data_IF_088425488483
#
_entry.id   IF_088425488483
#
_cell.length_a   1.000
_cell.length_b   1.000
_cell.length_c   1.000
_cell.angle_alpha   90.00
_cell.angle_beta   90.00
_cell.angle_gamma   90.00
#
_symmetry.space_group_name_H-M   'P 1'
#
loop_
_entity.id
_entity.type
_entity.pdbx_description
1 polymer ?
#
# COMPACT_ATOMS: atom_id res chain seq x y z
N UNK A 1 17.70 -10.88 5.54
CA UNK A 1 16.35 -9.55 6.54
C UNK A 1 15.19 -10.29 6.84
N UNK A 2 15.02 -9.74 7.97
CA UNK A 2 13.49 -10.48 8.67
C UNK A 2 12.12 -9.80 8.17
N UNK A 3 11.89 -10.33 7.01
CA UNK A 3 10.72 -10.37 6.69
C UNK A 3 9.41 -10.46 7.11
N UNK A 4 9.54 -10.91 8.00
CA UNK A 4 8.18 -11.35 8.87
C UNK A 4 7.98 -9.78 9.72
N UNK A 5 9.30 -9.48 9.70
CA UNK A 5 9.05 -8.02 10.67
C UNK A 5 8.44 -6.59 9.44
N UNK A 6 9.02 -6.83 8.53
CA UNK A 6 8.55 -6.29 7.33
C UNK A 6 6.58 -6.20 7.33
N UNK A 7 6.18 -7.50 7.13
CA UNK A 7 4.83 -8.52 7.18
C UNK A 7 3.94 -7.37 8.43
N UNK A 8 4.87 -7.50 9.63
CA UNK A 8 3.79 -6.90 10.64
C UNK A 8 4.03 -5.20 10.55
N UNK A 9 5.17 -4.64 9.99
CA UNK A 9 4.54 -3.42 10.07
C UNK A 9 3.56 -3.47 8.89
N UNK A 10 3.32 -4.06 7.85
CA UNK A 10 2.56 -3.43 7.01
C UNK A 10 1.43 -3.71 7.64
N UNK A 11 0.64 -4.89 8.25
CA UNK A 11 -0.36 -5.03 9.11
C UNK A 11 -0.48 -3.98 9.92
N UNK A 12 -0.08 -3.54 10.76
CA UNK A 12 -0.26 -2.20 11.35
C UNK A 12 -0.34 -1.41 10.82
N UNK A 13 -0.08 -1.05 9.83
CA UNK A 13 -0.12 0.35 8.65
C UNK A 13 -1.66 0.52 8.00
N UNK A 14 -2.30 -0.98 7.86
CA UNK A 14 -3.15 -1.37 7.03
C UNK A 14 -4.49 -1.74 8.15
N UNK A 15 -4.22 -1.66 9.54
CA UNK A 15 -5.35 -1.78 10.73
C UNK A 15 -5.51 -0.35 11.36
N UNK A 16 -4.72 0.25 11.18
CA UNK A 16 -4.43 1.82 11.84
C UNK A 16 -5.53 2.97 10.16
N UNK A 17 -5.26 2.22 9.28
CA UNK A 17 -6.26 2.31 7.79
C UNK A 17 -7.75 2.37 8.21
N UNK A 18 -7.62 1.13 8.64
CA UNK A 18 -8.98 0.58 8.90
C UNK A 18 -9.64 1.49 9.96
N UNK A 19 -9.41 1.41 11.31
CA UNK A 19 -9.23 1.90 12.07
C UNK A 19 -10.01 3.82 11.69
N UNK A 20 -9.11 4.50 11.28
CA UNK A 20 -9.48 5.56 10.56
C UNK A 20 -10.82 5.42 9.51
N UNK A 21 -10.68 4.74 8.62
CA UNK A 21 -11.83 4.34 7.44
C UNK A 21 -13.22 4.12 8.49
N UNK A 22 -12.95 3.18 9.79
CA UNK A 22 -14.62 2.81 10.50
C UNK A 22 -15.22 4.48 10.99
N UNK A 23 -14.23 5.00 11.60
CA UNK A 23 -14.10 6.23 12.84
C UNK A 23 -14.64 7.55 11.81
N UNK A 24 -14.34 7.57 10.80
CA UNK A 24 -15.00 8.84 9.45
C UNK A 24 -16.08 8.08 9.01
N UNK A 25 -16.39 6.77 8.52
CA UNK A 25 -17.39 6.48 8.18
C UNK A 25 -18.92 6.42 9.09
N UNK A 26 -18.46 6.18 10.99
CA UNK A 26 -19.18 6.46 11.54
C UNK A 26 -19.68 7.64 12.28
N UNK A 27 -18.72 8.64 11.87
CA UNK A 27 -18.82 10.53 12.27
C UNK A 27 -20.03 10.70 10.79
N UNK A 28 -19.67 10.13 9.25
CA UNK A 28 -20.30 10.67 8.35
C UNK A 28 -22.12 10.24 8.41
N UNK A 29 -22.27 8.58 9.15
CA UNK A 29 -22.87 8.37 8.93
C UNK A 29 -24.28 8.87 10.13
N UNK A 30 -23.45 9.65 11.23
CA UNK A 30 -24.57 10.51 12.63
C UNK A 30 -24.53 11.24 12.14
N UNK A 31 -24.10 12.10 11.09
CA UNK A 31 -23.64 13.51 10.50
C UNK A 31 -25.33 13.64 9.58
N UNK A 32 -25.25 12.33 8.66
CA UNK A 32 -26.32 11.87 7.42
C UNK A 32 -27.67 11.69 8.70
N UNK A 33 -27.24 11.01 10.06
CA UNK A 33 -29.44 10.81 10.24
C UNK A 33 -29.73 12.33 10.50
N UNK A 34 -28.57 12.80 11.59
CA UNK A 34 -28.83 13.92 12.84
C UNK A 34 -29.24 15.57 11.78
N UNK A 35 -28.97 15.49 10.27
CA UNK A 35 -29.27 16.48 9.80
C UNK A 35 -30.86 16.75 9.10
N UNK A 36 -31.85 17.51 9.60
CA UNK A 36 -32.88 18.16 9.11
C UNK A 36 -34.15 18.38 9.73
N UNK A 37 -34.15 19.36 10.41
CA UNK A 37 -35.43 20.03 10.89
C UNK A 37 -36.37 20.48 9.56
N UNK A 38 -37.39 20.23 9.55
CA UNK A 38 -38.78 20.14 8.47
C UNK A 38 -38.55 21.70 7.83
N UNK A 39 -37.79 22.75 8.08
CA UNK A 39 -37.78 24.27 8.15
C UNK A 39 -36.63 24.45 7.26
N UNK A 40 -35.53 23.36 7.41
CA UNK A 40 -34.17 23.83 6.48
C UNK A 40 -33.74 22.88 5.19
N UNK A 41 -35.19 22.13 5.23
CA UNK A 41 -35.16 20.84 4.20
C UNK A 41 -34.43 21.30 2.50
N UNK A 42 -34.11 22.33 2.01
CA UNK A 42 -33.75 22.40 0.90
C UNK A 42 -31.70 22.09 1.00
N UNK A 43 -31.23 23.29 1.98
CA UNK A 43 -30.16 23.12 1.97
C UNK A 43 -29.54 21.97 2.83
N UNK A 44 -29.92 21.61 3.95
CA UNK A 44 -30.15 20.61 4.85
C UNK A 44 -29.81 18.93 3.53
N UNK A 45 -31.11 18.99 2.40
CA UNK A 45 -31.08 18.03 1.76
C UNK A 45 -29.32 17.38 1.18
N UNK A 46 -28.91 18.62 0.53
CA UNK A 46 -27.54 18.88 0.04
C UNK A 46 -26.81 18.56 0.66
N UNK A 47 -26.65 18.89 2.25
CA UNK A 47 -25.71 18.66 3.29
C UNK A 47 -25.35 17.10 3.40
N UNK A 48 -26.64 16.50 3.48
CA UNK A 48 -27.17 14.95 3.69
C UNK A 48 -26.48 13.96 2.85
N UNK A 49 -26.71 14.52 1.44
CA UNK A 49 -26.21 14.22 0.50
C UNK A 49 -25.11 13.45 0.16
N UNK A 50 -24.29 14.68 0.74
CA UNK A 50 -22.83 15.46 0.48
C UNK A 50 -22.19 13.86 1.89
N UNK A 51 -22.95 14.24 2.72
CA UNK A 51 -22.20 12.86 3.83
C UNK A 51 -22.50 11.59 3.95
N UNK A 52 -23.41 11.57 2.95
CA UNK A 52 -24.02 9.67 2.65
C UNK A 52 -22.48 9.40 1.96
N UNK A 53 -22.58 10.69 0.68
CA UNK A 53 -21.34 10.29 -0.08
C UNK A 53 -20.38 9.76 0.12
N UNK A 54 -19.99 10.91 1.45
CA UNK A 54 -18.79 10.54 2.14
C UNK A 54 -18.34 9.51 2.91
N UNK A 55 -19.92 8.72 3.78
CA UNK A 55 -19.85 7.67 4.57
C UNK A 55 -19.95 6.54 3.60
N UNK A 56 -20.18 6.50 2.41
CA UNK A 56 -20.30 5.22 1.52
C UNK A 56 -18.55 5.34 0.95
N UNK A 57 -17.71 6.29 0.44
CA UNK A 57 -16.40 6.28 0.16
C UNK A 57 -15.77 5.59 1.49
N UNK A 58 -15.86 6.33 2.22
CA UNK A 58 -15.12 5.13 3.79
C UNK A 58 -15.47 3.89 4.12
N UNK A 59 -16.98 3.77 3.98
CA UNK A 59 -17.54 2.03 3.45
C UNK A 59 -16.54 1.15 2.86
N UNK A 60 -16.48 1.74 1.50
CA UNK A 60 -15.55 1.27 0.74
C UNK A 60 -13.96 0.95 1.29
N UNK A 61 -13.01 2.13 2.04
CA UNK A 61 -12.51 2.09 2.38
C UNK A 61 -11.81 0.91 3.23
N UNK A 62 -12.89 0.85 4.37
CA UNK A 62 -13.28 -0.55 5.50
C UNK A 62 -13.07 -2.20 4.71
N UNK A 63 -13.86 -1.65 3.73
CA UNK A 63 -14.44 -3.37 2.83
C UNK A 63 -12.68 -3.48 2.36
N UNK A 64 -11.89 -2.47 1.68
CA UNK A 64 -10.45 -2.55 1.05
C UNK A 64 -9.56 -3.16 2.12
N UNK A 65 -9.50 -2.17 3.47
CA UNK A 65 -8.46 -2.21 4.28
C UNK A 65 -8.73 -3.99 5.13
N UNK A 66 -9.92 -4.41 5.01
CA UNK A 66 -10.34 -5.56 5.84
C UNK A 66 -10.05 -6.84 4.56
N UNK A 67 -9.92 -6.44 3.70
CA UNK A 67 -9.72 -7.46 2.39
C UNK A 67 -7.85 -7.62 1.83
N UNK A 68 -7.62 -6.49 2.37
CA UNK A 68 -6.22 -6.46 2.74
C UNK A 68 -5.51 -7.08 3.66
N UNK A 69 -5.90 -7.37 5.12
CA UNK A 69 -5.72 -7.30 5.91
C UNK A 69 -5.77 -9.01 5.97
N UNK A 70 -6.75 -9.68 5.60
CA UNK A 70 -6.98 -11.12 5.07
C UNK A 70 -6.15 -11.83 4.16
N UNK A 71 -5.55 -10.73 3.18
CA UNK A 71 -4.18 -11.25 2.27
C UNK A 71 -3.01 -11.38 3.02
N UNK A 72 -2.71 -10.40 3.94
CA UNK A 72 -1.42 -10.47 4.83
C UNK A 72 -1.38 -11.77 5.86
N UNK A 73 -2.48 -11.99 6.22
CA UNK A 73 -2.65 -12.92 7.42
C UNK A 73 -2.71 -14.11 7.01
N UNK A 74 -3.32 -14.49 5.27
CA UNK A 74 -2.48 -15.62 5.18
C UNK A 74 -0.89 -15.53 3.80
N UNK A 75 -0.39 -14.43 4.04
CA UNK A 75 0.50 -14.70 2.92
C UNK A 75 2.00 -14.50 4.25
N UNK A 76 2.78 -15.78 3.82
CA UNK A 76 3.85 -16.22 4.61
C UNK A 76 4.86 -16.03 3.04
N UNK A 77 6.14 -14.85 3.57
CA UNK A 77 7.35 -14.89 2.46
C UNK A 77 8.07 -15.89 2.67
N UNK A 78 8.01 -16.07 0.89
CA UNK A 78 9.36 -17.49 0.79
C UNK A 78 11.02 -17.12 1.50
N UNK A 79 11.55 -18.36 1.93
CA UNK A 79 12.45 -18.20 1.48
C UNK A 79 12.93 -18.22 0.53
N UNK A 80 14.02 -17.49 0.23
CA UNK A 80 14.82 -17.25 -1.21
C UNK A 80 16.40 -17.66 -1.23
N UNK A 81 16.78 -18.24 -2.53
CA UNK A 81 18.29 -18.32 -2.50
C UNK A 81 18.79 -17.28 -3.37
N UNK A 82 20.22 -17.60 -3.29
CA UNK A 82 21.24 -16.15 -4.18
C UNK A 82 20.69 -16.81 -5.60
N UNK A 83 20.25 -15.44 -6.62
CA UNK A 83 20.16 -16.05 -7.43
C UNK A 83 18.75 -15.99 -8.27
N UNK A 84 17.47 -16.62 -7.26
CA UNK A 84 16.37 -15.98 -7.28
C UNK A 84 15.61 -14.99 -8.06
N UNK A 85 14.51 -15.38 -9.28
CA UNK A 85 14.04 -14.42 -9.67
C UNK A 85 13.11 -13.42 -8.50
N UNK A 86 13.38 -12.22 -9.22
CA UNK A 86 12.29 -11.57 -7.58
C UNK A 86 10.90 -11.75 -8.20
N UNK A 87 10.17 -12.30 -6.47
CA UNK A 87 8.72 -12.67 -7.35
C UNK A 87 8.46 -11.96 -5.50
N UNK A 88 7.21 -12.50 -5.12
CA UNK A 88 6.09 -12.01 -4.14
C UNK A 88 7.10 -12.43 -2.96
N UNK A 89 7.29 -11.52 -1.64
CA UNK A 89 7.91 -11.55 -0.79
C UNK A 89 9.28 -10.95 -0.77
N UNK A 90 9.97 -10.94 -1.82
CA UNK A 90 11.19 -10.38 -2.39
C UNK A 90 11.37 -9.11 -1.65
N UNK A 91 12.71 -8.97 -1.19
CA UNK A 91 13.46 -7.26 -1.11
C UNK A 91 14.53 -7.32 -2.21
N UNK A 92 14.13 -6.17 -2.78
CA UNK A 92 14.78 -5.68 -3.88
C UNK A 92 15.92 -4.47 -4.14
N UNK A 93 17.00 -4.45 -4.23
CA UNK A 93 17.63 -3.37 -4.38
C UNK A 93 17.50 -2.66 -5.63
N UNK A 94 17.54 -1.52 -6.21
CA UNK A 94 17.53 -1.14 -7.36
C UNK A 94 18.58 0.43 -7.27
N UNK A 95 19.03 0.67 -8.25
CA UNK A 95 19.94 1.88 -8.36
C UNK A 95 19.62 2.43 -9.88
N UNK A 96 20.11 3.74 -9.90
CA UNK A 96 20.03 4.59 -10.89
C UNK A 96 21.32 5.81 -10.95
N UNK A 97 21.58 5.87 -11.53
CA UNK A 97 22.59 7.33 -12.14
C UNK A 97 22.92 7.80 -10.92
N UNK A 98 21.47 8.46 -10.04
CA UNK A 98 21.70 9.58 -9.26
C UNK A 98 21.09 9.21 -7.66
N UNK A 99 20.65 7.29 -7.35
CA UNK A 99 20.40 7.45 -6.23
C UNK A 99 20.07 5.39 -6.36
N UNK A 100 19.52 5.06 -5.02
CA UNK A 100 19.14 3.89 -5.15
C UNK A 100 17.69 3.67 -4.56
N UNK A 101 16.68 2.65 -4.30
CA UNK A 101 15.45 2.39 -3.66
C UNK A 101 15.89 1.07 -3.64
N UNK A 102 15.31 0.67 -2.04
CA UNK A 102 15.25 -0.72 -1.26
C UNK A 102 13.53 -0.98 -1.48
N UNK A 103 12.78 -2.09 -1.95
CA UNK A 103 11.64 -2.48 -2.83
C UNK A 103 11.31 -3.30 -1.95
N UNK A 104 9.32 -3.87 -1.16
CA UNK A 104 9.73 -4.96 -0.64
C UNK A 104 7.95 -5.44 -1.56
N UNK A 105 8.49 -6.57 -2.32
CA UNK A 105 7.52 -6.63 -3.25
C UNK A 105 6.06 -7.89 -2.42
N UNK A 106 5.43 -7.14 -1.67
CA UNK A 106 4.05 -7.66 -1.19
C UNK A 106 3.07 -7.82 -1.94
N UNK A 107 2.30 -8.73 -1.59
CA UNK A 107 0.50 -8.79 -2.28
C UNK A 107 -0.24 -7.76 -2.24
N UNK A 108 -0.54 -6.21 -1.07
CA UNK A 108 -0.40 -5.20 -0.79
C UNK A 108 0.17 -4.36 -0.26
N UNK A 109 -0.70 -3.11 -0.07
CA UNK A 109 -0.09 -2.32 0.50
C UNK A 109 0.96 -1.13 -0.62
N UNK A 110 0.52 -1.00 -1.68
CA UNK A 110 1.50 -0.17 -2.19
C UNK A 110 1.22 0.86 -2.12
N UNK A 111 2.79 1.49 -2.20
CA UNK A 111 2.99 3.03 -1.87
C UNK A 111 3.26 3.03 0.04
N UNK A 112 2.93 2.08 0.64
CA UNK A 112 3.52 2.58 1.76
C UNK A 112 5.07 2.08 2.03
N UNK A 113 5.80 2.82 3.21
CA UNK A 113 6.89 2.99 3.40
C UNK A 113 7.40 2.19 4.72
N UNK A 114 8.13 1.17 4.47
CA UNK A 114 8.42 0.59 5.65
C UNK A 114 9.83 0.83 6.25
N UNK A 115 10.18 0.70 7.74
CA UNK A 115 11.53 0.70 8.48
C UNK A 115 12.15 -0.35 8.01
N UNK A 116 13.68 -0.52 7.26
CA UNK A 116 13.92 -2.02 7.68
C UNK A 116 14.83 -2.40 8.64
N UNK A 117 14.43 -3.78 8.73
CA UNK A 117 14.55 -4.64 9.86
C UNK A 117 16.04 -4.22 10.77
N UNK A 118 17.04 -3.55 10.89
CA UNK A 118 17.74 -3.00 11.56
C UNK A 118 17.92 -1.96 11.98
N UNK A 119 16.28 -1.12 11.96
CA UNK A 119 16.12 0.55 12.07
C UNK A 119 16.82 1.25 11.25
N UNK A 120 17.81 1.20 9.87
CA UNK A 120 18.53 1.12 9.09
C UNK A 120 17.46 1.40 7.09
N UNK A 121 17.08 2.65 7.28
CA UNK A 121 16.99 2.75 5.93
C UNK A 121 14.86 2.51 5.82
N UNK A 122 14.87 2.64 4.66
CA UNK A 122 13.49 2.63 4.14
C UNK A 122 12.97 1.78 3.14
N UNK A 123 12.20 1.09 3.09
CA UNK A 123 11.81 0.25 2.00
C UNK A 123 10.26 0.69 1.15
N UNK A 124 10.32 1.02 0.22
CA UNK A 124 8.69 0.77 -0.16
C UNK A 124 8.04 -0.27 -1.09
N UNK A 125 7.05 -0.15 -0.38
CA UNK A 125 6.56 -1.51 -0.65
C UNK A 125 5.99 -1.12 -2.20
N UNK A 126 5.99 -2.35 -2.98
CA UNK A 126 5.18 -2.57 -4.16
C UNK A 126 4.54 -3.76 -4.52
N UNK A 127 3.81 -3.94 -5.12
CA UNK A 127 2.45 -4.76 -5.67
C UNK A 127 3.11 -5.40 -7.25
N UNK A 128 2.94 -6.49 -7.56
CA UNK A 128 2.88 -7.09 -8.87
C UNK A 128 1.67 -6.20 -10.13
N UNK A 129 1.06 -5.14 -9.31
CA UNK A 129 0.05 -4.55 -10.15
C UNK A 129 0.99 -3.18 -10.08
N UNK A 130 1.23 -2.51 -9.47
CA UNK A 130 2.27 -1.53 -9.74
C UNK A 130 3.03 -1.43 -10.54
N UNK A 131 3.36 0.45 -11.18
CA UNK A 131 4.16 0.08 -12.18
C UNK A 131 5.62 -0.73 -11.83
N UNK A 132 6.01 -0.18 -11.00
CA UNK A 132 7.50 -0.52 -10.49
C UNK A 132 7.58 -1.99 -10.15
N UNK A 133 6.60 -2.52 -9.35
CA UNK A 133 6.56 -4.29 -9.10
C UNK A 133 6.70 -4.79 -10.48
N UNK A 134 5.39 -4.75 -11.31
CA UNK A 134 5.91 -5.52 -12.66
C UNK A 134 6.81 -5.32 -13.53
N UNK A 135 7.59 -4.18 -13.54
CA UNK A 135 8.73 -4.14 -13.94
C UNK A 135 10.40 -5.06 -13.38
N UNK A 136 9.74 -5.29 -12.28
CA UNK A 136 11.29 -6.07 -11.68
C UNK A 136 10.37 -7.48 -11.24
N UNK A 137 9.45 -8.05 -11.33
CA UNK A 137 8.69 -9.09 -11.10
C UNK A 137 9.25 -10.11 -11.98
N UNK A 138 9.81 -11.53 -11.62
CA UNK A 138 10.54 -12.30 -12.92
C UNK A 138 12.13 -12.01 -12.66
N UNK A 139 12.62 -10.78 -12.62
CA UNK A 139 13.84 -10.55 -13.07
C UNK A 139 14.68 -10.90 -12.19
N UNK A 140 16.13 -10.96 -12.09
CA UNK A 140 17.55 -10.82 -11.61
C UNK A 140 18.25 -10.04 -11.06
N UNK A 141 19.35 -10.22 -10.12
CA UNK A 141 20.41 -8.97 -9.98
C UNK A 141 21.45 -8.98 -11.07
N UNK A 142 21.52 -7.52 -11.75
CA UNK A 142 22.03 -7.84 -12.88
C UNK A 142 21.16 -6.67 -13.89
N UNK A 143 20.04 -7.74 -13.96
CA UNK A 143 18.97 -7.21 -15.07
C UNK A 143 18.71 -5.58 -14.71
N UNK A 144 18.15 -4.88 -15.83
CA UNK A 144 17.86 -3.63 -15.89
C UNK A 144 16.13 -3.30 -16.20
N UNK A 145 15.87 -2.49 -16.25
CA UNK A 145 14.71 -1.94 -16.42
C UNK A 145 14.13 -0.68 -16.88
N UNK A 146 13.43 0.27 -17.43
CA UNK A 146 12.70 0.95 -17.82
C UNK A 146 11.11 1.40 -16.99
N UNK A 147 11.12 2.53 -15.92
CA UNK A 147 10.17 2.92 -15.24
C UNK A 147 9.70 4.16 -15.02
N UNK A 148 8.65 4.45 -14.89
CA UNK A 148 8.18 6.13 -14.26
C UNK A 148 8.49 5.92 -13.05
N UNK A 149 9.31 7.03 -12.28
CA UNK A 149 9.21 6.95 -11.15
C UNK A 149 9.28 8.69 -10.93
N UNK A 150 8.51 9.36 -10.33
CA UNK A 150 8.46 10.88 -9.82
C UNK A 150 8.26 11.63 -11.56
N UNK A 151 7.47 11.22 -12.28
CA UNK A 151 7.24 11.72 -13.52
C UNK A 151 8.47 11.37 -14.55
N UNK A 152 9.27 11.05 -14.24
CA UNK A 152 10.18 10.58 -15.13
C UNK A 152 10.67 8.95 -15.44
N UNK A 153 11.13 9.00 -16.62
CA UNK A 153 11.52 7.53 -17.18
C UNK A 153 12.43 7.31 -16.61
N UNK A 154 12.68 6.12 -16.07
CA UNK A 154 14.68 6.27 -15.55
C UNK A 154 15.22 4.61 -16.07
N UNK A 155 15.80 4.67 -16.54
CA UNK A 155 16.81 2.84 -16.31
C UNK A 155 16.75 2.65 -15.08
N UNK A 156 16.62 1.22 -14.55
CA UNK A 156 16.73 0.89 -13.22
C UNK A 156 17.91 -0.06 -13.33
N UNK A 157 18.68 -0.67 -12.76
CA UNK A 157 19.95 -1.64 -12.55
C UNK A 157 18.94 -2.43 -10.89
N UNK A 158 19.03 -3.90 -11.12
CA UNK A 158 18.94 -4.88 -9.72
C UNK A 158 20.17 -5.00 -9.12
N UNK A 159 20.23 -4.29 -8.09
CA UNK A 159 21.39 -4.63 -7.37
C UNK A 159 21.75 -5.64 -6.48
N UNK A 160 20.31 -6.23 -6.17
CA UNK A 160 20.10 -6.84 -4.96
C UNK A 160 18.95 -7.69 -4.83
N UNK A 161 18.40 -9.16 -4.63
CA UNK A 161 17.81 -9.73 -4.39
C UNK A 161 17.52 -10.69 -3.35
N UNK A 162 16.81 -10.41 -2.03
CA UNK A 162 16.69 -11.52 -1.00
C UNK A 162 15.27 -11.67 -0.69
#
# INVERSE_FOLDING_TARGET
MDKHALIAQLVARVRETLRVAEIARDAAEEEARDGATPAEKREDARTALEFQSLAKGQSQRVVRARAELSTLDAFSPPERREGDPVALGAIVEVEHDQGGLTLFLAPVGAGEELTGPGGDGFLSVVTPASPIGRAVLGKRTGDTFETRIGGEIREWTITWVG
#
